data_IF_909969065780
#
_entry.id   IF_909969065780
#
_cell.length_a   1.000
_cell.length_b   1.000
_cell.length_c   1.000
_cell.angle_alpha   90.00
_cell.angle_beta   90.00
_cell.angle_gamma   90.00
#
_symmetry.space_group_name_H-M   'P 1'
#
loop_
_entity.id
_entity.type
_entity.pdbx_description
1 polymer ?
#
# COMPACT_ATOMS: atom_id res chain seq x y z
N UNK A 1 4.07 -5.16 60.51
CA UNK A 1 2.98 -5.29 59.59
C UNK A 1 2.30 -6.63 59.49
N UNK A 2 0.68 -6.80 59.22
CA UNK A 2 -0.04 -7.20 59.02
C UNK A 2 -0.20 -8.35 57.97
N UNK A 3 -0.04 -9.34 58.24
CA UNK A 3 -0.01 -10.15 56.99
C UNK A 3 -1.16 -10.63 56.72
N UNK A 4 -2.72 -10.64 56.80
CA UNK A 4 -3.43 -10.29 56.24
C UNK A 4 -3.87 -9.60 55.06
N UNK A 5 -3.41 -8.38 55.49
CA UNK A 5 -3.04 -7.47 54.15
C UNK A 5 -2.75 -7.29 53.21
N UNK A 6 -1.77 -8.24 52.81
CA UNK A 6 -1.28 -8.83 51.83
C UNK A 6 -2.05 -9.43 51.11
N UNK A 7 -2.69 -10.45 52.13
CA UNK A 7 -3.63 -11.73 51.29
C UNK A 7 -5.02 -11.03 50.38
N UNK A 8 -5.47 -9.79 50.83
CA UNK A 8 -6.51 -9.17 50.61
C UNK A 8 -6.31 -8.42 49.33
N UNK A 9 -4.82 -7.97 49.08
CA UNK A 9 -4.36 -7.34 47.94
C UNK A 9 -3.87 -7.84 46.90
N UNK A 10 -3.74 -9.52 47.23
CA UNK A 10 -2.93 -9.78 46.05
C UNK A 10 -4.57 -10.22 45.45
N UNK A 11 -5.17 -10.87 45.79
CA UNK A 11 -6.49 -11.05 45.56
C UNK A 11 -7.49 -10.52 45.02
N UNK A 12 -7.48 -9.18 45.11
CA UNK A 12 -7.98 -8.05 44.33
C UNK A 12 -7.05 -7.58 43.00
N UNK A 13 -5.64 -7.70 43.13
CA UNK A 13 -4.97 -7.63 41.74
C UNK A 13 -5.02 -8.94 40.87
N UNK A 14 -5.24 -9.96 41.49
CA UNK A 14 -5.48 -11.25 40.59
C UNK A 14 -7.09 -11.35 40.40
N UNK A 15 -8.34 -10.55 40.81
CA UNK A 15 -9.55 -10.59 40.70
C UNK A 15 -9.51 -9.11 39.64
N UNK A 16 -8.99 -8.58 39.33
CA UNK A 16 -8.59 -7.53 38.44
C UNK A 16 -8.72 -8.09 37.00
N UNK A 17 -9.12 -7.80 35.57
CA UNK A 17 -9.40 -8.22 34.86
C UNK A 17 -7.55 -7.29 34.16
N UNK A 18 -7.11 -8.34 33.50
CA UNK A 18 -5.84 -7.59 32.79
C UNK A 18 -6.01 -6.63 32.02
N UNK A 19 -6.12 -5.78 32.45
CA UNK A 19 -5.70 -4.51 31.13
C UNK A 19 -4.85 -4.90 30.14
N UNK A 20 -5.35 -4.52 28.75
CA UNK A 20 -4.17 -4.86 27.27
C UNK A 20 -3.05 -3.90 28.01
N UNK A 21 -2.07 -4.61 27.93
CA UNK A 21 -0.47 -3.27 28.04
C UNK A 21 -0.45 -2.78 26.52
N UNK A 22 -1.04 -1.44 26.30
CA UNK A 22 -0.56 -1.30 24.77
C UNK A 22 0.91 -0.38 24.95
N UNK A 23 1.86 -1.44 24.54
CA UNK A 23 3.00 -0.90 24.01
C UNK A 23 3.05 0.45 23.41
N UNK A 24 4.00 1.13 24.07
CA UNK A 24 4.18 2.38 23.14
C UNK A 24 4.53 1.98 21.91
N UNK A 25 4.72 0.50 21.14
CA UNK A 25 5.05 0.44 20.21
C UNK A 25 4.90 -0.67 18.87
N UNK A 26 3.48 -0.85 20.05
CA UNK A 26 2.57 -1.47 19.24
C UNK A 26 1.99 -1.14 18.12
N UNK A 27 1.99 -1.18 16.54
CA UNK A 27 1.74 -0.58 15.55
C UNK A 27 0.27 -0.35 15.64
N UNK A 28 0.16 0.82 15.60
CA UNK A 28 -1.31 1.08 15.42
C UNK A 28 -2.00 -0.05 14.45
N UNK A 29 -3.70 -0.80 15.06
CA UNK A 29 -4.61 -1.69 14.12
C UNK A 29 -4.78 -0.89 12.92
N UNK A 30 -4.53 -1.37 11.74
CA UNK A 30 -4.82 -0.90 10.62
C UNK A 30 -6.81 -0.69 10.37
N UNK A 31 -7.14 0.46 10.37
CA UNK A 31 -8.84 0.44 10.10
C UNK A 31 -9.20 0.44 8.67
N UNK A 32 -9.82 -0.23 7.66
CA UNK A 32 -10.16 -0.10 6.41
C UNK A 32 -11.75 0.57 6.58
N UNK A 33 -11.11 1.53 5.59
CA UNK A 33 -12.50 2.90 5.33
C UNK A 33 -12.83 2.71 3.60
N UNK A 34 -11.70 1.66 2.70
CA UNK A 34 -12.78 1.57 1.64
C UNK A 34 -12.04 -0.06 1.28
N UNK A 35 -12.68 -1.26 0.74
CA UNK A 35 -12.77 -1.76 0.39
C UNK A 35 -13.31 -2.72 -1.03
N UNK A 36 -12.38 -3.11 -1.86
CA UNK A 36 -12.97 -3.38 -3.19
C UNK A 36 -12.90 -5.00 -3.04
N UNK A 37 -13.95 -5.88 -3.36
CA UNK A 37 -14.37 -7.13 -3.17
C UNK A 37 -14.53 -7.22 -4.89
N UNK A 38 -13.82 -8.84 -5.00
CA UNK A 38 -14.79 -9.52 -5.94
C UNK A 38 -15.58 -10.17 -5.65
N UNK A 39 -16.61 -10.84 -6.99
CA UNK A 39 -18.29 -11.86 -6.42
C UNK A 39 -17.43 -12.91 -5.86
N UNK A 40 -16.59 -13.22 -5.35
CA UNK A 40 -16.29 -14.33 -4.43
C UNK A 40 -15.99 -13.52 -3.15
N UNK A 41 -16.34 -12.18 -3.04
CA UNK A 41 -16.19 -12.11 -1.34
C UNK A 41 -14.66 -11.80 -0.93
N UNK A 42 -13.75 -12.21 -1.87
CA UNK A 42 -12.05 -11.70 -1.62
C UNK A 42 -11.61 -10.08 -2.24
N UNK A 43 -10.68 -9.83 -0.90
CA UNK A 43 -10.55 -8.52 -0.77
C UNK A 43 -9.24 -8.18 -1.73
N UNK A 44 -9.59 -7.56 -3.02
CA UNK A 44 -8.63 -7.58 -4.56
C UNK A 44 -8.00 -6.20 -3.65
N UNK A 45 -8.90 -4.49 -3.29
CA UNK A 45 -7.96 -3.32 -3.07
C UNK A 45 -8.50 -3.39 -1.38
N UNK A 46 -7.87 -2.56 -0.60
CA UNK A 46 -8.47 -1.73 0.46
C UNK A 46 -7.61 -0.95 0.97
N UNK A 47 -8.54 0.62 1.47
CA UNK A 47 -7.89 1.86 1.55
C UNK A 47 -7.83 2.01 3.53
N UNK A 48 -6.67 1.80 4.07
CA UNK A 48 -6.70 1.94 5.84
C UNK A 48 -6.19 3.01 5.94
N UNK A 49 -6.67 3.33 7.25
CA UNK A 49 -6.27 4.16 7.88
C UNK A 49 -4.96 3.40 9.36
N UNK A 50 -4.01 4.10 9.34
CA UNK A 50 -2.97 3.82 10.78
C UNK A 50 -2.06 4.63 11.39
N UNK A 51 -2.78 4.90 12.22
CA UNK A 51 -2.91 6.09 13.52
C UNK A 51 -3.41 7.49 12.76
N UNK A 52 -2.57 8.25 11.95
CA UNK A 52 -2.69 9.34 10.95
C UNK A 52 -2.55 9.04 9.41
N UNK A 53 -1.57 7.74 9.25
CA UNK A 53 -1.46 8.11 7.65
C UNK A 53 -2.34 7.20 6.96
N UNK A 54 -2.65 7.07 5.95
CA UNK A 54 -3.73 6.39 4.85
C UNK A 54 -3.08 5.42 3.98
N UNK A 55 -3.28 4.02 4.11
CA UNK A 55 -2.69 2.81 3.28
C UNK A 55 -3.73 2.53 2.73
N UNK A 56 -3.16 2.07 1.54
CA UNK A 56 -3.22 1.10 0.45
C UNK A 56 -3.00 -0.48 0.61
N UNK A 57 -3.82 -1.06 0.27
CA UNK A 57 -3.54 -2.49 0.01
C UNK A 57 -3.74 -2.95 -0.90
N UNK A 58 -3.46 -3.85 -1.87
CA UNK A 58 -3.50 -4.19 -3.23
C UNK A 58 -3.24 -6.15 -2.81
N UNK A 59 -4.50 -7.00 -2.98
CA UNK A 59 -3.79 -8.40 -2.88
C UNK A 59 -2.94 -8.73 -1.22
N UNK A 60 -3.99 -7.81 -0.20
CA UNK A 60 -3.32 -7.64 1.30
C UNK A 60 -1.39 -7.90 1.28
N UNK A 61 -1.23 -6.91 0.74
CA UNK A 61 -0.08 -6.39 0.31
C UNK A 61 0.01 -4.63 0.67
N UNK A 62 0.14 -3.69 1.64
CA UNK A 62 0.55 -1.98 1.38
C UNK A 62 1.50 -1.75 -0.05
N UNK A 63 0.61 -1.11 -0.99
CA UNK A 63 1.37 -0.37 -2.59
C UNK A 63 1.88 1.08 -2.18
N UNK A 64 1.13 1.51 -0.94
CA UNK A 64 1.10 3.01 -0.77
C UNK A 64 0.90 3.47 0.42
N UNK A 65 1.50 4.75 0.76
CA UNK A 65 1.05 5.29 2.11
C UNK A 65 1.08 6.72 1.40
N UNK A 66 0.20 7.94 2.42
CA UNK A 66 -0.33 9.11 2.08
C UNK A 66 -0.96 9.69 3.05
N UNK A 67 -0.58 11.06 3.40
CA UNK A 67 -1.22 11.61 4.36
C UNK A 67 -2.93 11.99 3.39
N UNK A 68 -3.37 11.74 2.52
CA UNK A 68 -4.79 12.35 1.84
C UNK A 68 -5.15 10.98 1.27
N UNK A 69 -6.50 10.26 1.44
CA UNK A 69 -7.29 8.89 1.17
C UNK A 69 -7.71 9.18 -0.09
N UNK A 70 -8.19 10.62 -1.06
CA UNK A 70 -8.69 10.92 -2.13
C UNK A 70 -7.86 10.38 -3.44
N UNK A 71 -6.59 10.55 -3.34
CA UNK A 71 -5.88 9.72 -4.62
C UNK A 71 -5.98 8.16 -4.69
N UNK A 72 -5.64 7.64 -3.05
CA UNK A 72 -5.70 6.19 -3.36
C UNK A 72 -7.40 5.99 -3.63
N UNK A 73 -8.13 6.91 -3.31
CA UNK A 73 -9.81 6.48 -3.47
C UNK A 73 -9.97 6.23 -5.09
N UNK A 74 -9.03 7.08 -5.70
CA UNK A 74 -9.33 8.08 -7.04
C UNK A 74 -8.78 6.32 -7.61
N UNK A 75 -7.36 5.81 -7.92
CA UNK A 75 -6.90 4.35 -7.94
C UNK A 75 -7.77 3.46 -7.49
N UNK A 76 -8.43 3.36 -6.84
CA UNK A 76 -9.16 2.47 -6.38
C UNK A 76 -10.74 2.05 -7.15
N UNK A 77 -11.39 3.35 -7.58
CA UNK A 77 -12.36 3.31 -8.63
C UNK A 77 -11.84 3.68 -9.72
N UNK A 78 -11.02 3.49 -10.20
CA UNK A 78 -10.33 3.35 -11.50
C UNK A 78 -9.97 1.53 -11.46
N UNK A 79 -9.15 0.95 -10.91
CA UNK A 79 -9.12 -0.24 -10.70
C UNK A 79 -10.54 -0.87 -10.97
N UNK A 80 -11.78 -0.48 -9.85
CA UNK A 80 -12.80 -1.25 -10.24
C UNK A 80 -13.54 -0.60 -11.90
N UNK A 81 -13.24 0.24 -12.37
CA UNK A 81 -13.66 0.22 -13.87
C UNK A 81 -13.02 -0.25 -14.42
N UNK A 82 -11.97 -1.19 -14.85
CA UNK A 82 -10.84 -1.66 -15.66
C UNK A 82 -11.62 -3.08 -15.22
N UNK A 83 -11.61 -3.62 -13.74
CA UNK A 83 -11.88 -4.62 -13.62
C UNK A 83 -13.57 -4.68 -14.33
N UNK A 84 -14.35 -3.81 -14.13
CA UNK A 84 -15.83 -4.30 -14.41
C UNK A 84 -15.50 -4.02 -15.86
N UNK A 85 -14.43 -3.60 -17.01
CA UNK A 85 -14.07 -3.52 -18.45
C UNK A 85 -13.76 -5.12 -18.77
N UNK A 86 -12.98 -5.67 -17.74
CA UNK A 86 -12.90 -6.91 -17.76
C UNK A 86 -13.56 -7.83 -17.76
N UNK A 87 -15.27 -7.52 -17.64
CA UNK A 87 -16.20 -8.36 -16.97
C UNK A 87 -16.08 -9.11 -15.63
N UNK A 88 -14.96 -9.10 -15.01
CA UNK A 88 -15.69 -9.26 -13.44
C UNK A 88 -15.92 -8.26 -12.54
N UNK A 89 -17.15 -8.62 -12.03
CA UNK A 89 -17.92 -8.20 -11.24
C UNK A 89 -17.27 -7.72 -9.50
N UNK A 90 -17.05 -6.53 -9.69
CA UNK A 90 -16.68 -5.82 -8.44
C UNK A 90 -17.84 -5.00 -7.50
N UNK A 91 -17.22 -5.17 -6.18
CA UNK A 91 -17.97 -4.53 -5.10
C UNK A 91 -16.93 -3.13 -3.99
N UNK A 92 -17.02 -2.29 -4.57
CA UNK A 92 -16.73 -0.98 -3.55
C UNK A 92 -17.26 -0.59 -2.26
N UNK A 93 -17.12 -0.63 -1.28
CA UNK A 93 -17.55 -0.52 0.01
C UNK A 93 -17.05 0.70 0.29
N UNK A 94 -17.56 2.32 1.23
CA UNK A 94 -16.72 3.14 1.52
C UNK A 94 -17.18 2.80 3.15
N UNK A 95 -16.41 3.74 4.43
CA UNK A 95 -16.69 4.26 5.77
C UNK A 95 -17.63 5.64 5.46
N UNK A 96 -18.52 5.77 6.27
CA UNK A 96 -18.86 6.60 6.57
C UNK A 96 -17.43 8.35 6.86
N UNK A 97 -16.96 7.65 7.68
CA UNK A 97 -15.57 8.90 8.05
C UNK A 97 -15.09 9.02 6.84
N UNK A 98 -14.50 8.42 5.69
CA UNK A 98 -14.00 8.32 4.57
C UNK A 98 -14.83 9.20 3.78
N UNK A 99 -16.36 8.82 3.73
CA UNK A 99 -17.43 9.82 2.85
C UNK A 99 -17.65 11.38 3.22
N UNK A 100 -17.16 11.41 4.78
CA UNK A 100 -17.64 12.98 5.17
C UNK A 100 -16.16 13.67 5.00
N UNK A 101 -14.88 12.98 4.91
CA UNK A 101 -13.88 14.13 4.50
C UNK A 101 -13.91 14.09 2.88
N UNK A 102 -14.40 13.20 2.01
CA UNK A 102 -14.45 13.54 0.59
C UNK A 102 -15.25 14.40 1.04
N UNK A 103 -16.45 14.70 1.06
CA UNK A 103 -17.50 15.65 1.07
C UNK A 103 -16.90 17.21 1.83
N UNK A 104 -16.44 16.82 3.01
CA UNK A 104 -15.68 18.33 3.21
C UNK A 104 -14.95 18.73 2.30
N UNK A 105 -13.33 18.03 1.66
CA UNK A 105 -12.58 18.32 0.77
C UNK A 105 -12.91 18.61 -0.34
N UNK A 106 -14.05 17.88 -1.37
CA UNK A 106 -14.96 18.56 -2.46
C UNK A 106 -15.76 20.25 -1.91
N UNK A 107 -16.57 19.92 -1.06
CA UNK A 107 -16.40 21.02 -0.39
C UNK A 107 -15.88 22.73 -0.39
N UNK A 108 -14.49 22.10 0.11
CA UNK A 108 -13.43 23.39 -0.13
C UNK A 108 -13.37 23.71 -1.69
N UNK A 109 -13.42 22.75 -2.77
CA UNK A 109 -13.64 22.92 -3.52
C UNK A 109 -14.14 23.43 -4.96
N UNK A 110 -15.72 23.16 -3.93
CA UNK A 110 -17.06 23.76 -4.19
C UNK A 110 -17.65 23.26 -5.27
N UNK A 111 -17.00 21.41 -5.16
CA UNK A 111 -17.56 20.43 -6.29
C UNK A 111 -18.35 19.80 -5.32
N UNK A 112 -19.11 18.62 -5.98
CA UNK A 112 -20.15 17.35 -5.23
C UNK A 112 -18.43 16.42 -5.45
N UNK A 113 -18.59 15.19 -4.45
CA UNK A 113 -17.79 14.29 -4.00
C UNK A 113 -17.75 13.43 -5.15
N UNK A 114 -18.86 13.18 -5.73
CA UNK A 114 -18.59 12.51 -7.06
C UNK A 114 -18.03 13.01 -8.33
N UNK A 115 -18.30 14.18 -8.19
CA UNK A 115 -17.72 15.02 -9.15
C UNK A 115 -15.85 15.15 -9.19
N UNK A 116 -15.42 15.61 -7.93
CA UNK A 116 -14.03 15.35 -7.41
C UNK A 116 -13.61 14.54 -7.66
N UNK A 117 -14.46 13.71 -7.28
CA UNK A 117 -13.57 12.24 -7.42
C UNK A 117 -13.67 11.74 -8.98
N UNK A 118 -14.73 12.06 -9.44
CA UNK A 118 -14.90 11.51 -10.96
C UNK A 118 -13.58 12.78 -11.95
N UNK A 119 -13.10 13.63 -11.60
CA UNK A 119 -12.00 14.48 -11.88
C UNK A 119 -10.86 13.50 -11.74
N UNK A 120 -10.59 13.76 -10.51
CA UNK A 120 -9.41 12.82 -10.09
C UNK A 120 -9.27 11.40 -11.21
N UNK A 121 -10.20 10.81 -11.06
CA UNK A 121 -10.16 9.20 -11.86
C UNK A 121 -10.06 9.36 -13.26
N UNK A 122 -10.61 10.57 -14.16
CA UNK A 122 -10.05 11.00 -15.11
C UNK A 122 -8.87 11.71 -15.19
N UNK A 123 -8.03 12.31 -14.82
CA UNK A 123 -6.19 12.45 -14.17
C UNK A 123 -5.79 11.29 -14.29
N UNK A 124 -6.26 10.16 -13.90
CA UNK A 124 -5.47 9.12 -13.82
C UNK A 124 -5.55 8.45 -14.81
N UNK A 125 -6.82 8.47 -15.27
CA UNK A 125 -6.88 7.33 -16.88
C UNK A 125 -6.29 7.98 -17.77
N UNK A 126 -6.42 9.64 -17.80
CA UNK A 126 -5.62 10.30 -19.03
C UNK A 126 -3.91 10.22 -18.66
N UNK A 127 -3.47 10.11 -17.79
CA UNK A 127 -1.63 9.84 -17.35
C UNK A 127 -1.67 9.04 -17.93
N UNK A 128 -2.36 7.31 -17.38
CA UNK A 128 -2.22 6.19 -17.93
C UNK A 128 -2.41 6.07 -19.75
N UNK A 129 -3.22 7.13 -20.35
CA UNK A 129 -3.03 7.31 -21.44
C UNK A 129 -1.84 7.60 -21.88
N UNK A 130 -1.49 8.31 -21.51
CA UNK A 130 -0.20 9.15 -21.66
C UNK A 130 1.51 8.64 -21.53
N UNK A 131 1.49 7.18 -20.51
CA UNK A 131 2.96 6.94 -20.50
C UNK A 131 2.46 5.38 -21.06
N UNK A 132 1.25 5.27 -21.99
CA UNK A 132 0.92 3.95 -22.99
C UNK A 132 1.60 4.49 -24.47
N UNK A 133 1.90 5.54 -24.35
CA UNK A 133 2.87 5.66 -26.08
C UNK A 133 4.30 5.67 -25.87
N UNK A 134 4.87 5.84 -24.77
CA UNK A 134 6.97 6.21 -24.99
C UNK A 134 7.00 4.32 -24.51
N UNK A 135 6.86 3.55 -25.04
CA UNK A 135 7.22 2.50 -24.89
C UNK A 135 7.71 1.44 -26.02
N UNK A 136 8.32 2.27 -27.39
CA UNK A 136 8.84 1.22 -28.42
C UNK A 136 10.18 1.70 -28.72
N UNK A 137 11.39 2.01 -27.90
CA UNK A 137 12.46 2.29 -28.75
C UNK A 137 12.80 0.79 -28.19
N UNK A 138 13.19 -0.03 -28.72
CA UNK A 138 14.09 -1.24 -29.07
C UNK A 138 15.29 -0.62 -29.52
N UNK A 139 15.88 -0.02 -28.24
CA UNK A 139 17.59 0.03 -29.07
C UNK A 139 18.43 -1.19 -28.52
N UNK A 140 18.49 -1.48 -29.67
CA UNK A 140 19.42 -2.94 -30.10
C UNK A 140 20.90 -2.40 -30.04
N UNK A 141 21.40 -1.48 -28.92
CA UNK A 141 22.68 -1.04 -29.00
C UNK A 141 23.68 -2.53 -29.32
N UNK A 142 24.21 -2.63 -30.31
CA UNK A 142 25.23 -3.23 -30.25
C UNK A 142 26.77 -2.37 -30.07
N UNK A 143 27.38 -2.92 -28.95
CA UNK A 143 28.87 -2.12 -28.32
C UNK A 143 29.72 -2.91 -29.17
N UNK A 144 30.26 -2.07 -30.02
CA UNK A 144 31.40 -2.48 -30.62
C UNK A 144 32.55 -1.53 -30.06
N UNK A 145 33.51 -1.86 -29.48
CA UNK A 145 34.64 -0.85 -28.83
C UNK A 145 35.91 -2.02 -28.84
N UNK A 146 36.81 -1.78 -29.56
CA UNK A 146 38.32 -2.83 -29.01
C UNK A 146 39.30 -2.30 -28.15
N UNK A 147 40.01 -3.02 -27.94
CA UNK A 147 41.62 -2.67 -27.03
C UNK A 147 42.30 -3.93 -27.19
N UNK A 148 43.57 -3.39 -28.14
CA UNK A 148 44.55 -4.38 -28.70
C UNK A 148 45.99 -4.31 -27.57
N UNK A 149 46.05 -4.83 -26.62
CA UNK A 149 47.70 -5.04 -25.74
C UNK A 149 47.87 -6.54 -25.99
N UNK A 150 49.32 -6.43 -26.95
CA UNK A 150 49.86 -7.72 -26.79
C UNK A 150 50.66 -7.49 -25.15
N UNK A 151 50.60 -8.68 -24.48
CA UNK A 151 51.78 -8.98 -24.30
C UNK A 151 52.26 -10.55 -23.98
N UNK A 152 53.31 -11.45 -24.05
CA UNK A 152 54.21 -11.97 -23.98
C UNK A 152 55.78 -11.41 -23.24
N UNK A 153 56.45 -12.55 -22.80
CA UNK A 153 56.29 -14.00 -22.70
C UNK A 153 56.61 -14.09 -20.84
N UNK A 154 56.68 -15.79 -20.57
CA UNK A 154 57.29 -16.31 -19.82
C UNK A 154 57.20 -16.54 -18.24
N UNK A 155 56.34 -17.60 -18.10
CA UNK A 155 57.28 -18.54 -16.74
C UNK A 155 56.80 -19.34 -16.60
N UNK A 156 57.23 -20.59 -17.11
CA UNK A 156 56.75 -22.54 -16.24
C UNK A 156 58.00 -22.30 -15.37
N UNK A 157 57.42 -22.60 -14.31
CA UNK A 157 58.17 -23.93 -13.17
C UNK A 157 57.47 -24.01 -12.07
N UNK A 158 56.82 -25.06 -11.87
CA UNK A 158 57.43 -26.37 -10.77
C UNK A 158 56.55 -26.07 -9.44
N UNK A 159 55.94 -26.77 -8.79
CA UNK A 159 55.45 -28.53 -8.81
C UNK A 159 54.54 -28.69 -7.96
N UNK A 160 54.24 -30.14 -7.22
CA UNK A 160 53.17 -31.02 -7.60
C UNK A 160 52.45 -31.14 -6.58
N UNK A 161 51.15 -31.66 -6.27
CA UNK A 161 50.91 -32.62 -6.05
C UNK A 161 51.05 -34.45 -6.20
N UNK A 162 51.33 -34.80 -5.73
CA UNK A 162 51.72 -36.56 -5.11
C UNK A 162 53.47 -36.70 -5.21
#
# INVERSE_FOLDING_TARGET
MSKLSKAKRDKRKKLQPKRPINRLNAQQPVQNHAVLTNEEGQVVAAIGLQGTEWLLAIGGQTMGNADNPVPMLAMLKHLSNVQEKEGRKVTLEYSTQLQQLIDDLAADEGKTADEYLAQLVSEFEGVEEAEGEEGETAETAAEDAPADAEATPAASDDKPQA
#
